data_IF_216368843783
#
_entry.id   IF_216368843783
#
_cell.length_a   1.000
_cell.length_b   1.000
_cell.length_c   1.000
_cell.angle_alpha   90.00
_cell.angle_beta   90.00
_cell.angle_gamma   90.00
#
_symmetry.space_group_name_H-M   'P 1'
#
loop_
_entity.id
_entity.type
_entity.pdbx_description
1 polymer ?
#
# COMPACT_ATOMS: atom_id res chain seq x y z
N UNK A 1 -17.09 8.06 -3.52
CA UNK A 1 -16.77 9.59 -2.54
C UNK A 1 -16.03 9.86 -1.77
N UNK A 2 -16.17 11.30 -1.93
CA UNK A 2 -15.20 11.65 -0.38
C UNK A 2 -15.04 13.30 -1.08
N UNK A 3 -14.16 13.72 0.16
CA UNK A 3 -13.53 15.08 0.09
C UNK A 3 -12.53 15.21 -0.32
N UNK A 4 -11.68 16.14 -0.90
CA UNK A 4 -10.57 16.36 -2.08
C UNK A 4 -10.14 18.00 -2.17
N UNK A 5 -8.91 18.48 -1.62
CA UNK A 5 -8.11 19.58 -1.81
C UNK A 5 -7.17 19.60 -2.53
N UNK A 6 -7.49 21.04 -3.18
CA UNK A 6 -6.18 21.12 -4.70
C UNK A 6 -5.57 22.10 -4.13
N UNK A 7 -4.46 22.25 -4.61
CA UNK A 7 -3.62 23.61 -4.63
C UNK A 7 -2.73 23.03 -5.67
N UNK A 8 -2.10 24.59 -5.88
CA UNK A 8 -0.22 24.47 -7.36
C UNK A 8 0.59 22.94 -7.00
N UNK A 9 0.59 22.72 -6.27
CA UNK A 9 1.74 21.70 -6.09
C UNK A 9 1.02 20.00 -5.78
N UNK A 10 -0.09 19.96 -5.67
CA UNK A 10 -1.05 18.97 -5.81
C UNK A 10 -2.18 18.72 -5.24
N UNK A 11 -2.75 17.69 -4.38
CA UNK A 11 -4.10 17.81 -3.26
C UNK A 11 -3.58 16.53 -2.37
N UNK A 12 -4.63 16.87 -1.33
CA UNK A 12 -4.91 15.76 -0.35
C UNK A 12 -6.66 15.87 0.09
N UNK A 13 -6.66 14.10 0.33
CA UNK A 13 -8.24 13.88 0.14
C UNK A 13 -8.43 13.52 0.91
N UNK A 14 -10.15 12.74 1.97
CA UNK A 14 -9.98 11.97 2.53
C UNK A 14 -11.44 11.27 1.47
N UNK A 15 -10.54 10.27 1.08
CA UNK A 15 -12.09 9.56 -0.13
C UNK A 15 -12.14 7.98 0.49
N UNK A 16 -13.64 7.43 -0.29
CA UNK A 16 -13.47 6.13 -0.59
C UNK A 16 -14.09 5.71 -1.80
N UNK A 17 -12.86 5.14 -2.79
CA UNK A 17 -12.37 4.93 -3.60
C UNK A 17 -11.22 3.13 -4.35
N UNK A 18 -11.59 2.95 -5.73
CA UNK A 18 -11.24 2.29 -5.96
C UNK A 18 -9.76 2.23 -6.11
N UNK A 19 -8.28 1.90 -6.09
CA UNK A 19 -7.18 2.67 -6.33
C UNK A 19 -5.94 2.12 -7.28
N UNK A 20 -6.32 2.52 -8.31
CA UNK A 20 -4.93 1.97 -9.45
C UNK A 20 -3.66 2.19 -8.77
N UNK A 21 -2.51 1.81 -9.32
CA UNK A 21 -1.64 2.60 -9.32
C UNK A 21 -0.33 0.86 -10.62
N UNK A 22 0.08 2.44 -11.70
CA UNK A 22 0.78 0.96 -12.69
C UNK A 22 0.19 2.13 -13.77
N UNK A 23 1.29 1.73 -15.09
CA UNK A 23 0.90 1.75 -16.33
C UNK A 23 0.27 0.94 -17.13
N UNK A 24 0.12 -0.49 -17.17
CA UNK A 24 -0.29 -1.55 -17.11
C UNK A 24 -1.91 -1.19 -17.80
N UNK A 25 -2.11 -1.98 -18.85
CA UNK A 25 -2.96 -1.93 -20.02
C UNK A 25 -4.49 -2.70 -19.19
N UNK A 26 -4.05 -4.17 -18.56
CA UNK A 26 -4.90 -4.88 -18.25
C UNK A 26 -4.46 -5.42 -16.95
N UNK A 27 -3.43 -5.66 -16.11
CA UNK A 27 -3.55 -5.39 -14.72
C UNK A 27 -1.80 -4.92 -14.07
N UNK A 28 -2.53 -4.24 -13.18
CA UNK A 28 -0.71 -3.48 -12.38
C UNK A 28 -0.87 -4.52 -11.12
N UNK A 29 0.55 -4.75 -10.81
CA UNK A 29 1.32 -5.82 -10.04
C UNK A 29 1.09 -4.71 -8.33
N UNK A 30 1.08 -3.40 -8.70
CA UNK A 30 0.93 -2.69 -7.74
C UNK A 30 -0.09 -2.46 -6.69
N UNK A 31 -0.73 -1.98 -7.33
CA UNK A 31 -2.43 -1.64 -7.21
C UNK A 31 -2.87 -1.95 -8.42
N UNK A 32 -4.11 -3.21 -8.47
CA UNK A 32 -4.81 -3.49 -9.37
C UNK A 32 -6.25 -2.46 -9.52
N UNK A 33 -6.40 -1.96 -8.84
CA UNK A 33 -7.90 -1.23 -9.03
C UNK A 33 -9.40 -2.48 -8.80
N UNK A 34 -8.69 -3.27 -8.46
CA UNK A 34 -9.74 -4.73 -8.73
C UNK A 34 -10.23 -4.75 -7.39
N UNK A 35 -9.79 -3.88 -6.33
CA UNK A 35 -9.99 -4.42 -5.08
C UNK A 35 -11.60 -4.01 -4.36
N UNK A 36 -12.49 -4.18 -3.90
CA UNK A 36 -13.53 -3.13 -3.32
C UNK A 36 -12.60 -1.82 -3.00
N UNK A 37 -13.85 -0.94 -3.16
CA UNK A 37 -13.66 0.44 -2.78
C UNK A 37 -13.24 0.36 -1.31
N UNK A 38 -12.21 1.17 -0.44
CA UNK A 38 -11.86 1.58 0.71
C UNK A 38 -11.90 2.89 0.82
N UNK A 39 -12.19 3.66 2.27
CA UNK A 39 -11.69 4.70 3.02
C UNK A 39 -10.10 4.91 2.48
N UNK A 40 -10.44 6.09 2.43
CA UNK A 40 -8.13 6.18 2.24
C UNK A 40 -8.04 7.87 3.07
N UNK A 41 -7.45 8.05 3.42
CA UNK A 41 -5.92 9.25 2.93
C UNK A 41 -5.18 9.71 1.77
N UNK A 42 -5.59 10.10 0.53
CA UNK A 42 -4.63 10.57 -0.66
C UNK A 42 -3.63 11.77 -0.18
N UNK A 43 -2.90 11.79 -0.47
CA UNK A 43 -1.82 12.62 -0.32
C UNK A 43 -0.93 12.45 -2.46
N UNK A 44 -1.47 13.59 -3.28
CA UNK A 44 -0.55 13.87 -4.69
C UNK A 44 -0.25 15.08 -4.67
N UNK A 45 1.53 14.96 -4.61
CA UNK A 45 2.55 16.07 -4.73
C UNK A 45 3.53 16.34 -6.11
N UNK A 46 3.05 17.43 -6.51
CA UNK A 46 3.76 17.69 -7.73
C UNK A 46 4.48 19.16 -7.54
N UNK A 47 5.62 18.62 -7.25
CA UNK A 47 6.59 20.22 -6.61
C UNK A 47 7.09 20.53 -8.04
N UNK A 48 7.71 19.58 -8.70
CA UNK A 48 8.05 20.23 -10.39
C UNK A 48 7.26 19.64 -11.13
N UNK A 49 7.67 19.60 -12.11
CA UNK A 49 6.72 18.99 -14.00
C UNK A 49 7.14 17.96 -13.82
N UNK A 50 8.63 17.31 -13.25
CA UNK A 50 9.38 15.88 -13.56
C UNK A 50 9.32 14.72 -12.31
N UNK A 51 8.96 15.90 -11.18
CA UNK A 51 8.67 14.89 -10.09
C UNK A 51 7.12 14.96 -9.36
N UNK A 52 6.53 13.49 -8.93
CA UNK A 52 5.13 13.40 -8.52
C UNK A 52 5.38 12.31 -7.71
N UNK A 53 5.17 12.68 -6.58
CA UNK A 53 4.73 11.85 -5.29
C UNK A 53 3.28 11.54 -5.31
N UNK A 54 3.04 10.35 -4.89
CA UNK A 54 1.42 9.81 -4.31
C UNK A 54 1.99 8.77 -3.27
N UNK A 55 1.00 9.45 -2.07
CA UNK A 55 0.97 8.36 -1.00
C UNK A 55 -0.88 8.28 -0.80
N UNK A 56 -1.17 7.19 -0.29
CA UNK A 56 -2.29 6.67 0.39
C UNK A 56 -2.02 5.91 1.92
N UNK A 57 -2.86 6.31 2.55
CA UNK A 57 -2.83 5.41 4.30
C UNK A 57 -4.69 5.37 4.35
N UNK A 58 -5.04 3.38 3.96
CA UNK A 58 -6.23 3.21 3.55
C UNK A 58 -6.80 2.47 4.83
N UNK A 59 -7.70 2.38 5.14
CA UNK A 59 -8.76 1.16 6.14
C UNK A 59 -9.28 0.33 5.43
N UNK A 60 -8.72 -1.34 5.57
CA UNK A 60 -9.26 -2.25 4.86
C UNK A 60 -10.21 -3.14 5.94
N UNK A 61 -11.01 -3.71 5.12
CA UNK A 61 -11.94 -4.93 5.79
C UNK A 61 -10.72 -5.92 5.87
N UNK A 62 -11.01 -6.95 7.26
CA UNK A 62 -10.64 -7.57 7.30
C UNK A 62 -11.54 -8.58 7.78
N UNK A 63 -11.64 -9.72 7.29
CA UNK A 63 -12.20 -11.29 7.33
C UNK A 63 -12.11 -12.02 8.94
N UNK A 64 -11.08 -11.58 9.69
CA UNK A 64 -10.40 -12.60 10.95
C UNK A 64 -10.71 -11.91 11.96
N UNK A 65 -11.45 -12.85 12.64
CA UNK A 65 -11.73 -12.45 13.73
C UNK A 65 -10.84 -12.79 15.05
N UNK A 66 -10.37 -11.47 15.28
CA UNK A 66 -9.74 -11.00 16.60
C UNK A 66 -10.90 -11.65 18.25
N UNK A 67 -9.84 -13.00 18.57
CA UNK A 67 -10.19 -13.65 19.48
C UNK A 67 -10.02 -12.70 20.90
N UNK A 68 -9.38 -11.91 21.01
CA UNK A 68 -9.37 -10.91 22.39
C UNK A 68 -10.26 -9.90 22.48
N UNK A 69 -11.42 -9.31 21.29
CA UNK A 69 -12.15 -8.13 21.35
C UNK A 69 -13.66 -8.85 20.72
N UNK A 70 -14.35 -9.30 21.50
CA UNK A 70 -15.69 -9.85 21.87
C UNK A 70 -16.71 -8.56 22.07
N UNK A 71 -18.17 -8.58 22.00
CA UNK A 71 -19.27 -8.23 22.76
C UNK A 71 -20.03 -9.31 22.88
N UNK A 72 -20.90 -8.90 23.91
CA UNK A 72 -22.10 -9.99 24.17
C UNK A 72 -23.24 -9.68 23.43
N UNK A 73 -23.95 -10.69 23.13
CA UNK A 73 -25.40 -10.19 22.15
C UNK A 73 -26.29 -10.79 23.02
N UNK A 74 -27.19 -10.26 23.27
CA UNK A 74 -28.72 -11.16 23.59
C UNK A 74 -28.91 -11.36 22.60
N UNK A 75 -29.99 -12.86 22.34
CA UNK A 75 -30.05 -13.69 21.29
C UNK A 75 -31.95 -13.37 21.97
N UNK A 76 -33.02 -13.24 20.72
CA UNK A 76 -34.13 -12.98 21.50
C UNK A 76 -34.83 -14.25 21.89
N UNK A 77 -34.24 -15.16 22.22
CA UNK A 77 -34.29 -16.82 22.95
C UNK A 77 -34.13 -16.44 24.38
N UNK A 78 -33.21 -15.45 24.67
CA UNK A 78 -32.76 -15.30 25.89
C UNK A 78 -31.26 -15.68 26.24
N UNK A 79 -30.70 -16.21 25.06
CA UNK A 79 -29.23 -16.84 25.16
C UNK A 79 -28.47 -15.60 24.79
N UNK A 80 -27.13 -16.10 25.32
CA UNK A 80 -26.75 -14.70 25.02
C UNK A 80 -25.14 -15.61 24.29
N UNK A 81 -24.22 -14.80 23.24
CA UNK A 81 -23.79 -15.16 21.99
C UNK A 81 -22.61 -14.44 22.42
N UNK A 82 -21.48 -14.67 21.88
CA UNK A 82 -19.97 -13.82 22.09
C UNK A 82 -19.99 -13.54 20.18
N UNK A 83 -19.99 -12.59 19.78
CA UNK A 83 -19.99 -11.75 18.80
C UNK A 83 -18.71 -11.33 18.78
N UNK A 84 -17.28 -11.86 18.05
CA UNK A 84 -15.79 -11.79 18.29
C UNK A 84 -15.96 -10.45 17.06
N UNK A 85 -15.07 -8.93 17.07
CA UNK A 85 -14.90 -8.63 16.19
C UNK A 85 -13.65 -8.47 15.58
N UNK A 86 -13.76 -8.10 13.97
CA UNK A 86 -12.69 -8.61 13.08
C UNK A 86 -11.06 -7.55 13.50
N UNK A 87 -10.04 -8.15 12.94
CA UNK A 87 -9.36 -7.30 13.20
C UNK A 87 -9.10 -6.20 12.28
N UNK A 88 -8.57 -4.72 12.69
CA UNK A 88 -8.21 -3.95 12.49
C UNK A 88 -7.40 -3.95 11.22
N UNK A 89 -7.32 -3.67 9.99
CA UNK A 89 -6.50 -3.94 8.88
C UNK A 89 -5.76 -2.50 7.98
N UNK A 90 -5.16 -2.24 8.12
CA UNK A 90 -4.59 -1.00 7.09
C UNK A 90 -3.18 -1.32 6.45
N UNK A 91 -3.64 -0.36 5.26
CA UNK A 91 -2.16 -0.49 4.08
C UNK A 91 -1.68 1.29 3.84
N UNK A 92 -0.56 1.70 4.20
CA UNK A 92 0.07 2.50 3.74
C UNK A 92 1.14 2.01 2.73
N UNK A 93 0.95 3.02 1.79
CA UNK A 93 1.92 2.94 0.44
C UNK A 93 2.22 4.71 0.12
N UNK A 94 3.60 4.19 -0.94
CA UNK A 94 3.69 5.23 -1.41
C UNK A 94 4.41 5.13 -2.62
N UNK A 95 4.93 5.83 -3.62
CA UNK A 95 5.25 6.11 -4.89
C UNK A 95 5.90 7.02 -5.58
N UNK A 96 6.88 7.37 -5.58
CA UNK A 96 7.35 8.31 -6.32
C UNK A 96 8.04 8.08 -8.14
N UNK A 97 7.37 8.98 -9.16
CA UNK A 97 7.39 8.87 -10.29
C UNK A 97 8.44 10.48 -10.64
N UNK A 98 9.51 9.83 -11.33
CA UNK A 98 10.06 10.78 -12.19
C UNK A 98 9.98 10.87 -13.63
N UNK A 99 9.88 12.25 -13.90
CA UNK A 99 10.27 12.10 -15.67
C UNK A 99 11.00 12.83 -16.13
N UNK A 100 12.48 12.16 -16.26
CA UNK A 100 13.30 12.58 -16.82
C UNK A 100 13.64 13.27 -18.47
N UNK A 101 12.59 12.82 -19.07
CA UNK A 101 12.04 13.01 -20.36
C UNK A 101 11.22 13.35 -20.63
N UNK A 102 10.74 13.39 -21.67
CA UNK A 102 9.44 13.55 -22.01
C UNK A 102 8.74 12.19 -22.28
N UNK A 103 7.59 11.81 -22.30
CA UNK A 103 7.13 10.54 -22.32
C UNK A 103 7.97 9.06 -21.67
N UNK A 104 8.46 9.65 -20.96
CA UNK A 104 9.14 8.67 -20.25
C UNK A 104 8.71 8.74 -18.61
N UNK A 105 8.64 7.37 -17.82
CA UNK A 105 8.26 8.01 -16.13
C UNK A 105 9.55 6.59 -15.74
N UNK A 106 9.67 6.75 -14.78
CA UNK A 106 10.46 5.92 -13.97
C UNK A 106 9.70 6.06 -12.54
N UNK A 107 9.34 4.66 -11.78
CA UNK A 107 8.13 4.85 -10.44
C UNK A 107 8.76 4.06 -9.81
N UNK A 108 8.97 4.36 -8.28
CA UNK A 108 9.63 3.24 -7.27
C UNK A 108 8.73 3.85 -5.95
N UNK A 109 8.46 3.29 -5.19
CA UNK A 109 7.05 3.12 -4.07
C UNK A 109 7.57 1.89 -3.58
N UNK A 110 6.67 1.87 -2.08
CA UNK A 110 6.80 1.07 -1.25
C UNK A 110 5.15 0.65 -0.53
N UNK A 111 4.87 -0.16 0.05
CA UNK A 111 3.92 -0.59 0.83
C UNK A 111 4.24 -1.18 1.36
N UNK A 112 2.56 -1.23 2.57
CA UNK A 112 2.57 -1.46 4.10
C UNK A 112 1.18 -2.36 4.42
N UNK A 113 1.47 -3.66 4.68
CA UNK A 113 -0.15 -3.71 4.94
C UNK A 113 -0.49 -4.59 6.78
N UNK A 114 -0.71 -3.64 7.59
CA UNK A 114 -0.23 -4.35 8.69
C UNK A 114 -1.72 -4.14 9.77
N UNK A 115 -1.90 -5.11 10.87
CA UNK A 115 -3.08 -4.57 11.83
C UNK A 115 -2.53 -4.52 13.00
N UNK A 116 -3.03 -3.19 13.80
CA UNK A 116 -3.10 -2.52 15.12
C UNK A 116 -4.91 -2.50 14.88
N UNK A 117 -4.51 -2.15 16.82
CA UNK A 117 -5.71 -1.01 17.58
C UNK A 117 -5.85 -0.05 16.78
N UNK A 118 -5.07 0.86 16.40
CA UNK A 118 -5.07 2.39 15.89
C UNK A 118 -4.16 2.39 15.10
N UNK A 119 -4.47 2.74 13.57
CA UNK A 119 -3.40 3.62 12.93
C UNK A 119 -1.96 3.88 13.37
N UNK A 120 -0.69 3.55 12.50
CA UNK A 120 0.48 3.71 13.60
C UNK A 120 0.78 5.07 12.98
N UNK A 121 1.35 5.97 13.57
CA UNK A 121 1.74 7.16 13.57
C UNK A 121 2.80 7.08 12.27
N UNK A 122 4.18 6.78 12.44
CA UNK A 122 4.65 6.49 11.61
C UNK A 122 4.56 6.27 10.00
N UNK A 123 3.51 5.42 9.99
CA UNK A 123 2.89 5.52 8.49
C UNK A 123 2.36 6.27 7.73
N UNK A 124 1.77 7.75 8.20
CA UNK A 124 1.35 8.95 8.31
C UNK A 124 2.66 9.63 7.10
N UNK A 125 3.91 8.97 7.32
CA UNK A 125 5.15 10.01 7.10
C UNK A 125 5.15 9.50 5.50
N UNK A 126 4.48 10.45 4.30
CA UNK A 126 4.52 10.28 3.01
C UNK A 126 5.60 9.46 2.21
N UNK A 127 6.90 9.84 2.59
CA UNK A 127 7.95 9.95 2.23
C UNK A 127 8.60 8.52 2.53
N UNK A 128 8.42 8.08 3.80
CA UNK A 128 8.87 6.82 4.57
C UNK A 128 9.23 5.37 4.03
N UNK A 129 10.22 5.09 4.25
CA UNK A 129 10.56 3.39 3.37
C UNK A 129 10.10 2.41 4.50
N UNK A 130 8.60 2.03 4.60
CA UNK A 130 7.83 1.05 5.63
C UNK A 130 8.83 0.38 6.22
N UNK A 131 9.32 -0.69 5.30
CA UNK A 131 10.22 -1.79 5.52
C UNK A 131 10.98 -1.41 7.12
N UNK A 132 12.29 -0.44 6.47
CA UNK A 132 12.71 0.11 7.68
C UNK A 132 12.02 0.50 9.14
N UNK A 133 11.26 0.86 8.71
CA UNK A 133 9.93 1.25 9.63
C UNK A 133 9.37 0.04 10.58
N UNK A 134 9.17 -1.26 9.80
CA UNK A 134 8.67 -2.22 10.44
C UNK A 134 9.55 -2.45 11.01
N UNK A 135 10.77 -2.84 10.65
CA UNK A 135 12.15 -3.71 11.28
C UNK A 135 12.54 -2.91 12.39
N UNK A 136 12.30 -1.22 13.09
CA UNK A 136 12.28 -0.84 14.05
C UNK A 136 12.05 -1.34 15.06
N UNK A 137 10.72 -1.65 14.48
CA UNK A 137 9.27 -1.41 15.63
C UNK A 137 9.01 -2.95 15.92
N UNK A 138 9.54 -4.09 15.35
CA UNK A 138 9.37 -5.50 15.75
C UNK A 138 10.38 -6.43 16.37
N UNK A 139 11.66 -5.30 16.28
CA UNK A 139 12.67 -5.77 17.43
C UNK A 139 11.99 -5.81 18.25
N UNK A 140 11.13 -6.70 19.08
CA UNK A 140 11.16 -7.06 20.49
C UNK A 140 10.05 -7.64 20.80
N UNK A 141 8.90 -7.14 20.04
CA UNK A 141 7.21 -7.77 20.21
C UNK A 141 6.70 -8.74 19.70
N UNK A 142 7.10 -9.24 19.15
CA UNK A 142 7.05 -10.80 18.16
C UNK A 142 5.87 -10.73 17.52
N UNK A 143 5.55 -9.75 17.04
CA UNK A 143 4.22 -9.43 16.29
C UNK A 143 3.91 -9.17 14.88
N UNK A 144 4.23 -10.17 14.07
CA UNK A 144 4.73 -10.27 12.65
C UNK A 144 3.27 -10.70 11.97
N UNK A 145 2.64 -9.37 12.37
CA UNK A 145 1.37 -9.32 11.31
C UNK A 145 1.60 -7.78 10.35
N UNK A 146 2.61 -8.07 9.77
CA UNK A 146 2.94 -6.62 9.01
C UNK A 146 4.35 -7.71 7.77
N UNK A 147 3.36 -6.66 6.22
CA UNK A 147 3.28 -6.99 5.26
C UNK A 147 3.98 -6.01 4.04
N UNK A 148 5.54 -5.76 4.23
CA UNK A 148 6.19 -5.02 3.80
C UNK A 148 6.41 -5.15 2.14
N UNK A 149 6.31 -4.28 0.93
CA UNK A 149 6.20 -4.69 -0.29
C UNK A 149 7.20 -3.35 -0.50
N UNK A 150 8.46 -3.71 -2.13
CA UNK A 150 8.58 -2.53 -2.52
C UNK A 150 8.61 -2.90 -4.00
N UNK A 151 8.34 -1.80 -4.71
CA UNK A 151 8.14 -1.90 -6.38
C UNK A 151 8.81 -0.90 -7.13
N UNK A 152 8.58 -1.45 -8.53
CA UNK A 152 9.21 -0.56 -9.39
C UNK A 152 8.66 -0.40 -10.67
N UNK A 153 8.62 0.94 -11.41
CA UNK A 153 7.89 0.65 -12.70
C UNK A 153 8.70 1.62 -13.81
N UNK A 154 8.76 1.03 -14.84
CA UNK A 154 9.05 2.07 -15.91
C UNK A 154 7.96 1.76 -17.57
N UNK A 155 7.82 2.99 -17.74
CA UNK A 155 6.59 3.69 -19.02
C UNK A 155 7.60 3.93 -19.45
N UNK A 156 7.25 3.91 -20.85
CA UNK A 156 7.99 4.78 -21.99
C UNK A 156 6.91 4.75 -23.07
N UNK A 157 6.59 6.37 -23.86
CA UNK A 157 5.68 6.46 -25.33
C UNK A 157 6.79 7.04 -26.20
N UNK A 158 8.20 6.93 -26.19
CA UNK A 158 8.94 7.85 -27.08
C UNK A 158 8.75 7.32 -28.80
N UNK A 159 8.68 6.32 -28.99
CA UNK A 159 8.37 5.57 -30.41
C UNK A 159 6.91 5.50 -30.58
N UNK A 160 6.60 6.19 -31.33
CA UNK A 160 5.43 6.11 -31.93
C UNK A 160 4.56 5.29 -32.05
N UNK A 161 3.18 5.22 -31.97
CA UNK A 161 2.41 4.16 -31.48
C UNK A 161 2.33 3.17 -30.83
N UNK A 162 3.79 2.70 -30.21
CA UNK A 162 4.21 2.15 -29.12
C UNK A 162 4.29 2.30 -27.41
N UNK A 163 3.75 2.19 -26.66
CA UNK A 163 3.80 2.16 -25.14
C UNK A 163 4.14 0.56 -25.00
N UNK A 164 5.36 1.23 -24.61
CA UNK A 164 6.59 -0.21 -23.46
C UNK A 164 6.34 -0.07 -21.88
N UNK A 165 6.48 -0.73 -21.32
CA UNK A 165 6.14 -0.89 -19.58
C UNK A 165 6.63 -2.04 -19.45
N UNK A 166 7.26 -1.63 -18.02
CA UNK A 166 7.99 -3.04 -17.21
C UNK A 166 7.68 -2.88 -15.87
N UNK A 167 7.43 -3.44 -14.75
CA UNK A 167 7.06 -3.38 -13.46
C UNK A 167 7.34 -4.70 -12.52
N UNK A 168 8.37 -4.15 -11.91
CA UNK A 168 8.70 -5.19 -10.67
C UNK A 168 8.07 -5.29 -9.33
N UNK A 169 7.33 -6.41 -8.32
CA UNK A 169 6.95 -5.88 -7.64
C UNK A 169 7.30 -6.97 -6.75
N UNK A 170 7.82 -6.73 -5.31
CA UNK A 170 8.88 -7.77 -4.54
C UNK A 170 8.09 -7.60 -2.82
N UNK A 171 7.59 -8.98 -3.08
CA UNK A 171 6.77 -9.47 -1.44
C UNK A 171 8.56 -9.89 -0.77
N UNK A 172 8.09 -9.54 0.49
CA UNK A 172 9.37 -10.25 1.22
C UNK A 172 11.09 -9.99 1.17
N UNK A 173 10.98 -9.48 0.84
CA UNK A 173 12.63 -9.14 0.24
C UNK A 173 13.54 -9.59 1.72
N UNK A 174 14.25 -10.40 1.60
CA UNK A 174 15.31 -10.42 2.95
C UNK A 174 16.42 -10.28 2.22
N UNK A 175 17.06 -8.97 2.37
CA UNK A 175 18.43 -8.76 1.86
C UNK A 175 19.46 -9.64 2.40
N UNK A 176 19.41 -10.07 3.42
CA UNK A 176 20.32 -10.70 3.77
C UNK A 176 20.74 -11.92 3.07
N UNK A 177 19.44 -12.54 2.51
CA UNK A 177 19.31 -14.18 1.36
C UNK A 177 19.84 -13.51 0.15
N UNK A 178 19.49 -12.44 -0.28
CA UNK A 178 20.01 -11.84 -1.91
C UNK A 178 21.57 -12.70 -1.32
N UNK A 179 22.45 -12.51 -0.57
CA UNK A 179 24.14 -12.74 -0.69
C UNK A 179 24.55 -14.28 -0.55
N UNK A 180 22.93 -14.98 0.08
CA UNK A 180 23.82 -16.70 -0.01
C UNK A 180 23.20 -17.39 -0.91
N UNK A 181 23.48 -18.44 -1.63
CA UNK A 181 23.21 -19.04 -2.70
C UNK A 181 22.53 -19.95 -2.70
N UNK A 182 21.58 -19.61 -1.57
CA UNK A 182 19.98 -20.88 -1.52
C UNK A 182 18.67 -20.17 -2.03
N UNK A 183 18.56 -21.16 -3.26
CA UNK A 183 16.79 -20.82 -3.86
C UNK A 183 15.79 -20.70 -2.98
N UNK A 184 15.85 -19.90 -1.88
CA UNK A 184 14.56 -19.98 -0.91
C UNK A 184 13.67 -18.52 -0.77
N UNK A 185 12.07 -18.40 -1.21
CA UNK A 185 11.14 -17.47 -0.53
C UNK A 185 11.50 -16.06 -1.04
N UNK A 186 12.09 -15.37 -1.91
CA UNK A 186 11.36 -14.36 -2.18
C UNK A 186 10.16 -14.49 -3.59
N UNK A 187 9.82 -13.76 -2.79
CA UNK A 187 8.26 -13.75 -4.07
C UNK A 187 8.54 -12.16 -4.75
N UNK A 188 8.38 -12.86 -6.04
CA UNK A 188 8.36 -11.32 -6.93
C UNK A 188 7.52 -11.34 -7.85
N UNK A 189 6.81 -10.57 -8.78
CA UNK A 189 5.90 -10.77 -9.96
C UNK A 189 6.84 -9.52 -10.88
N UNK A 190 6.43 -10.14 -11.88
CA UNK A 190 6.85 -9.42 -13.07
C UNK A 190 5.52 -8.91 -14.26
#
# INVERSE_FOLDING_TARGET
GGIKAYCKYGSIGLIKDNLAWGESRHSSNILSGRVPSFPMLTLNLTPVKWVELNYIHGWLVSNVKDSTRYYVEKLSNGTTEKEYRPYNKYIAANMLTVRPIKNLRISVGNSIIYSEVTPHAAYFIPIAFFKSLDHVQTKGLGVENQNSQIFAMISSRNIKHLHLYASIYFDEIQFKRLKMSEPQRNLYSY
#
